data_IF_352960864942
#
_entry.id   IF_352960864942
#
_cell.length_a   1.000
_cell.length_b   1.000
_cell.length_c   1.000
_cell.angle_alpha   90.00
_cell.angle_beta   90.00
_cell.angle_gamma   90.00
#
_symmetry.space_group_name_H-M   'P 1'
#
loop_
_entity.id
_entity.type
_entity.pdbx_description
1 polymer ?
#
# COMPACT_ATOMS: atom_id res chain seq x y z
N UNK A 1 -12.28 -12.04 -32.87
CA UNK A 1 -11.75 -11.72 -31.74
C UNK A 1 -10.13 -12.77 -31.48
N UNK A 2 -8.79 -12.35 -31.06
CA UNK A 2 -7.73 -13.57 -31.29
C UNK A 2 -7.76 -13.22 -30.05
N UNK A 3 -6.88 -14.65 -30.04
CA UNK A 3 -6.72 -15.52 -28.33
C UNK A 3 -5.81 -15.01 -27.47
N UNK A 4 -5.37 -13.95 -27.88
CA UNK A 4 -4.27 -13.47 -26.97
C UNK A 4 -4.68 -12.08 -26.23
N UNK A 5 -5.95 -12.06 -26.14
CA UNK A 5 -6.79 -10.58 -25.72
C UNK A 5 -7.28 -11.82 -24.57
N UNK A 6 -7.86 -13.04 -25.19
CA UNK A 6 -8.25 -14.30 -23.68
C UNK A 6 -7.73 -14.15 -22.68
N UNK A 7 -6.19 -14.60 -23.19
CA UNK A 7 -5.27 -15.06 -22.39
C UNK A 7 -4.51 -13.33 -21.70
N UNK A 8 -4.69 -12.34 -21.62
CA UNK A 8 -4.43 -10.96 -21.23
C UNK A 8 -5.55 -10.98 -19.66
N UNK A 9 -6.93 -10.91 -20.51
CA UNK A 9 -7.79 -10.52 -19.87
C UNK A 9 -8.25 -11.93 -18.72
N UNK A 10 -7.60 -13.05 -18.65
CA UNK A 10 -7.45 -14.40 -17.87
C UNK A 10 -6.88 -14.07 -17.13
N UNK A 11 -5.62 -13.42 -17.50
CA UNK A 11 -4.40 -13.19 -16.84
C UNK A 11 -4.59 -11.95 -15.47
N UNK A 12 -5.37 -11.03 -16.04
CA UNK A 12 -6.01 -9.92 -15.23
C UNK A 12 -7.03 -10.60 -14.16
N UNK A 13 -8.31 -11.48 -14.61
CA UNK A 13 -8.68 -11.87 -13.59
C UNK A 13 -8.77 -13.20 -12.55
N UNK A 14 -7.32 -13.80 -13.01
CA UNK A 14 -6.73 -14.53 -12.05
C UNK A 14 -5.70 -13.54 -10.90
N UNK A 15 -5.23 -12.69 -11.72
CA UNK A 15 -4.50 -11.44 -10.68
C UNK A 15 -5.36 -10.98 -9.62
N UNK A 16 -6.84 -10.28 -10.22
CA UNK A 16 -7.89 -9.80 -9.33
C UNK A 16 -8.18 -11.04 -8.80
N UNK A 17 -8.26 -12.17 -8.66
CA UNK A 17 -8.87 -12.97 -7.85
C UNK A 17 -7.74 -13.69 -6.84
N UNK A 18 -6.48 -13.57 -7.26
CA UNK A 18 -5.67 -14.14 -6.31
C UNK A 18 -5.40 -12.59 -5.61
N UNK A 19 -5.33 -11.88 -5.95
CA UNK A 19 -5.13 -10.11 -5.19
C UNK A 19 -6.69 -10.43 -3.79
N UNK A 20 -7.73 -10.75 -4.42
CA UNK A 20 -8.77 -10.57 -3.15
C UNK A 20 -8.55 -11.81 -2.62
N UNK A 21 -8.07 -13.11 -2.87
CA UNK A 21 -7.80 -14.08 -2.14
C UNK A 21 -6.62 -13.60 -1.07
N UNK A 22 -5.57 -12.75 -1.47
CA UNK A 22 -4.51 -12.51 -0.50
C UNK A 22 -4.91 -11.36 0.75
N UNK A 23 -6.34 -10.59 0.50
CA UNK A 23 -6.29 -9.76 1.00
C UNK A 23 -7.69 -10.29 1.99
N UNK A 24 -8.38 -11.42 1.48
CA UNK A 24 -9.04 -11.82 2.06
C UNK A 24 -8.84 -12.63 3.69
N UNK A 25 -6.97 -13.01 3.44
CA UNK A 25 -5.95 -13.71 4.16
C UNK A 25 -5.78 -13.31 5.28
N UNK A 26 -5.98 -11.44 5.06
CA UNK A 26 -5.15 -10.58 5.90
C UNK A 26 -6.00 -10.79 7.06
N UNK A 27 -7.40 -11.22 7.37
CA UNK A 27 -8.60 -11.28 8.29
C UNK A 27 -8.07 -12.10 9.35
N UNK A 28 -7.39 -12.84 9.41
CA UNK A 28 -6.58 -14.32 10.17
C UNK A 28 -5.44 -14.00 10.80
N UNK A 29 -4.57 -12.81 10.92
CA UNK A 29 -3.48 -12.27 11.54
C UNK A 29 -3.92 -11.46 13.04
N UNK A 30 -4.83 -11.97 13.81
CA UNK A 30 -4.36 -11.67 15.07
C UNK A 30 -3.74 -12.41 15.83
N UNK A 31 -2.40 -11.48 16.36
CA UNK A 31 -1.31 -11.90 17.32
C UNK A 31 -0.33 -11.58 16.30
N UNK A 32 0.55 -10.26 16.07
CA UNK A 32 2.27 -10.25 16.14
C UNK A 32 2.64 -8.54 16.42
N UNK A 33 1.72 -7.84 17.48
CA UNK A 33 1.93 -6.27 17.60
C UNK A 33 3.27 -7.12 18.09
N UNK A 34 4.44 -7.29 17.86
CA UNK A 34 6.08 -7.74 18.39
C UNK A 34 6.51 -5.54 18.01
N UNK A 35 6.70 -4.93 19.13
CA UNK A 35 7.24 -3.71 18.67
C UNK A 35 8.79 -3.62 18.84
N UNK A 36 9.29 -4.36 18.69
CA UNK A 36 10.70 -4.07 18.68
C UNK A 36 11.34 -3.90 17.47
N UNK A 37 10.91 -2.85 16.59
CA UNK A 37 11.57 -1.99 15.41
C UNK A 37 11.14 -0.70 15.58
N UNK A 38 10.92 0.06 16.15
CA UNK A 38 11.38 1.21 17.05
C UNK A 38 12.96 1.63 17.05
N UNK A 39 13.26 2.45 15.95
CA UNK A 39 14.59 2.91 16.27
C UNK A 39 14.76 3.52 17.74
N UNK A 40 15.38 3.17 18.55
CA UNK A 40 15.84 3.89 20.12
C UNK A 40 16.22 5.35 19.88
N UNK A 41 15.49 6.21 19.93
CA UNK A 41 15.90 7.89 20.00
C UNK A 41 15.66 8.08 21.50
N UNK A 42 17.06 8.31 21.42
CA UNK A 42 17.80 8.59 22.66
C UNK A 42 17.02 9.42 24.11
N UNK A 43 16.27 9.83 24.91
CA UNK A 43 15.87 10.49 25.95
C UNK A 43 17.27 11.59 26.21
N UNK A 44 16.55 12.82 25.00
CA UNK A 44 17.33 14.08 25.84
C UNK A 44 16.00 14.79 25.89
N UNK A 45 15.61 15.60 27.15
CA UNK A 45 14.85 16.41 27.60
C UNK A 45 14.78 17.28 27.05
N UNK A 46 13.81 17.35 25.61
CA UNK A 46 13.39 18.59 24.81
C UNK A 46 12.61 19.29 25.16
N UNK A 47 13.35 20.04 26.20
CA UNK A 47 12.16 21.45 25.85
C UNK A 47 11.26 21.71 24.90
N UNK A 48 9.90 22.04 24.92
CA UNK A 48 9.17 22.22 23.89
C UNK A 48 9.44 21.48 22.60
N UNK A 49 8.92 20.30 22.27
CA UNK A 49 8.72 19.71 21.69
C UNK A 49 7.49 20.54 21.09
N UNK A 50 7.64 20.95 19.51
CA UNK A 50 6.57 21.63 18.57
C UNK A 50 5.73 20.54 18.70
N UNK A 51 4.38 20.62 19.74
CA UNK A 51 3.04 20.16 19.18
C UNK A 51 3.08 20.42 18.00
N UNK A 52 3.09 19.04 17.09
CA UNK A 52 2.10 18.93 15.81
C UNK A 52 0.81 19.40 15.94
N UNK A 53 0.36 20.19 15.19
CA UNK A 53 -0.79 20.80 15.10
C UNK A 53 -1.29 19.74 14.72
N UNK A 54 -2.89 18.90 14.85
CA UNK A 54 -3.43 17.98 14.59
C UNK A 54 -4.78 18.40 13.71
N UNK A 55 -4.50 19.27 13.03
CA UNK A 55 -5.19 20.47 12.23
C UNK A 55 -4.59 19.21 10.54
N UNK A 56 -6.06 18.51 10.56
CA UNK A 56 -5.81 17.21 9.81
C UNK A 56 -5.18 17.64 8.59
N UNK A 57 -4.18 16.86 8.66
CA UNK A 57 -3.42 16.60 7.61
C UNK A 57 -3.93 15.85 6.16
N UNK A 58 -4.41 16.75 5.23
CA UNK A 58 -5.49 16.35 4.17
C UNK A 58 -4.49 16.30 3.30
N UNK A 59 -4.58 14.62 2.48
CA UNK A 59 -3.95 13.95 1.42
C UNK A 59 -4.05 14.78 0.12
N UNK A 60 -5.01 15.49 -0.33
CA UNK A 60 -5.00 16.55 -1.14
C UNK A 60 -4.45 17.60 -0.90
N UNK A 61 -3.82 18.40 -0.12
CA UNK A 61 -3.01 19.63 0.32
C UNK A 61 -1.35 19.19 -0.07
N UNK A 62 -1.04 17.89 0.01
CA UNK A 62 0.35 17.20 -0.49
C UNK A 62 0.53 17.42 -1.61
N UNK A 63 1.51 17.41 -2.57
CA UNK A 63 1.31 17.50 -4.10
C UNK A 63 1.38 15.99 -3.72
N UNK A 64 0.88 15.40 -4.87
CA UNK A 64 1.16 13.83 -5.58
C UNK A 64 2.79 13.34 -5.69
N UNK A 65 3.59 14.57 -6.55
CA UNK A 65 4.90 14.13 -6.68
C UNK A 65 5.48 13.69 -5.09
N UNK A 66 5.40 14.53 -4.02
CA UNK A 66 6.27 14.44 -2.84
C UNK A 66 5.07 13.34 -2.18
N UNK A 67 4.25 13.16 -2.26
CA UNK A 67 3.70 11.34 -1.46
C UNK A 67 4.50 10.50 -2.56
N UNK A 68 4.89 10.27 -4.35
CA UNK A 68 5.42 9.50 -4.61
C UNK A 68 6.80 9.31 -4.53
N UNK A 69 7.68 10.74 -4.09
CA UNK A 69 9.33 10.42 -3.76
C UNK A 69 9.07 10.09 -2.74
N UNK A 70 8.02 10.07 -1.66
CA UNK A 70 8.24 9.93 0.03
C UNK A 70 8.12 8.07 -0.10
N UNK A 71 6.61 7.72 -0.45
CA UNK A 71 6.41 6.10 -0.50
C UNK A 71 7.71 5.42 -1.54
N UNK A 72 8.01 5.99 -2.80
CA UNK A 72 9.83 5.57 -3.44
C UNK A 72 10.74 4.94 -1.97
N UNK A 73 10.73 6.75 -1.16
CA UNK A 73 12.14 6.07 -0.34
C UNK A 73 11.83 5.16 1.08
N UNK A 74 10.62 4.88 1.05
CA UNK A 74 9.69 4.15 2.39
C UNK A 74 10.24 3.09 1.51
N UNK A 75 9.98 2.43 -0.08
CA UNK A 75 10.02 1.36 -0.88
C UNK A 75 10.88 0.66 -0.77
N UNK A 76 12.23 1.34 -1.15
CA UNK A 76 13.34 0.96 -1.86
C UNK A 76 14.33 0.60 -0.55
N UNK A 77 14.12 0.56 0.89
CA UNK A 77 15.45 0.05 1.73
C UNK A 77 15.11 -1.18 2.22
N UNK A 78 13.67 -1.23 1.86
CA UNK A 78 12.53 -2.91 2.13
C UNK A 78 13.09 -3.57 1.12
N UNK A 79 12.67 -3.16 -0.23
CA UNK A 79 13.34 -3.94 -1.68
C UNK A 79 14.64 -3.96 -1.59
N UNK A 80 15.66 -3.44 -1.00
CA UNK A 80 17.01 -3.93 -1.48
C UNK A 80 17.48 -4.78 -0.30
N UNK A 81 16.90 -5.13 1.26
CA UNK A 81 16.65 -6.01 2.19
C UNK A 81 16.54 -7.17 1.52
N UNK A 82 15.68 -7.32 0.55
CA UNK A 82 15.57 -8.56 0.14
C UNK A 82 16.30 -10.06 0.09
N UNK A 83 17.06 -10.43 0.45
CA UNK A 83 17.76 -11.62 -0.02
C UNK A 83 17.38 -12.68 -0.44
N UNK A 84 18.07 -13.52 -2.00
CA UNK A 84 18.42 -14.37 -3.01
C UNK A 84 17.33 -15.74 -1.86
N UNK A 85 17.92 -16.00 -0.22
CA UNK A 85 17.49 -17.27 -0.22
C UNK A 85 16.15 -17.02 0.30
N UNK A 86 15.51 -15.88 0.57
CA UNK A 86 14.38 -15.69 1.09
C UNK A 86 13.33 -16.01 -0.71
N UNK A 87 13.78 -15.67 -1.38
CA UNK A 87 12.96 -15.82 -2.75
C UNK A 87 13.43 -17.31 -2.72
N UNK A 88 14.28 -17.81 -3.00
CA UNK A 88 14.16 -19.33 -3.70
C UNK A 88 13.48 -20.33 -2.62
N UNK A 89 13.83 -20.43 -1.17
CA UNK A 89 12.92 -20.81 -0.24
C UNK A 89 11.32 -21.24 -0.38
N UNK A 90 10.79 -19.69 -1.05
CA UNK A 90 8.86 -19.64 -1.54
C UNK A 90 8.35 -19.47 0.13
N UNK A 91 8.93 -19.23 1.13
CA UNK A 91 8.66 -19.59 2.81
C UNK A 91 7.93 -18.47 2.76
N UNK A 92 7.13 -17.31 2.52
CA UNK A 92 6.38 -16.36 2.68
C UNK A 92 5.56 -16.48 2.83
N UNK A 93 5.00 -17.66 2.23
CA UNK A 93 3.37 -17.98 2.73
C UNK A 93 3.56 -19.44 3.72
N UNK A 94 4.48 -19.50 4.47
CA UNK A 94 4.61 -20.78 5.50
C UNK A 94 4.22 -20.00 6.82
N UNK A 95 4.03 -21.10 7.86
CA UNK A 95 3.95 -20.69 9.32
C UNK A 95 5.36 -20.12 9.82
N UNK A 96 6.32 -20.05 9.41
CA UNK A 96 7.80 -19.86 9.55
C UNK A 96 8.15 -18.89 8.76
N UNK A 97 7.50 -17.81 8.00
CA UNK A 97 7.91 -17.08 6.78
C UNK A 97 7.94 -15.81 7.87
N UNK A 98 8.41 -15.58 9.53
CA UNK A 98 9.11 -14.38 9.74
C UNK A 98 10.61 -14.92 9.49
N UNK A 99 10.72 -16.19 9.67
CA UNK A 99 12.28 -16.60 10.33
C UNK A 99 12.82 -16.84 8.87
N UNK A 100 12.13 -17.33 7.72
CA UNK A 100 12.93 -17.97 6.78
C UNK A 100 12.92 -16.34 5.39
N UNK A 101 11.86 -15.70 5.72
CA UNK A 101 11.85 -14.93 4.65
C UNK A 101 10.96 -13.35 5.31
N UNK A 102 11.40 -12.77 6.31
CA UNK A 102 11.06 -11.73 6.84
C UNK A 102 10.93 -10.09 5.93
N UNK A 103 12.08 -10.07 4.82
CA UNK A 103 12.20 -9.19 4.25
C UNK A 103 11.20 -9.05 3.32
N UNK A 104 10.79 -10.31 3.00
CA UNK A 104 9.67 -10.69 1.73
C UNK A 104 8.87 -10.24 2.17
N UNK A 105 8.23 -10.59 3.52
CA UNK A 105 7.44 -10.57 4.29
C UNK A 105 6.82 -9.02 4.73
N UNK A 106 8.45 -7.97 5.24
CA UNK A 106 8.31 -7.14 5.32
C UNK A 106 7.30 -5.89 4.29
N UNK A 107 7.88 -6.50 2.86
CA UNK A 107 7.78 -5.52 1.80
C UNK A 107 6.30 -5.85 1.32
N UNK A 108 5.90 -7.38 1.84
CA UNK A 108 3.95 -7.32 1.61
C UNK A 108 3.16 -6.77 2.20
N UNK A 109 4.24 -6.68 3.41
CA UNK A 109 3.58 -5.78 4.72
C UNK A 109 3.37 -4.16 4.21
N UNK A 110 4.19 -3.69 3.39
CA UNK A 110 4.15 -2.62 2.99
C UNK A 110 3.01 -2.28 1.66
N UNK A 111 2.69 -3.14 0.81
CA UNK A 111 2.20 -3.27 0.12
C UNK A 111 0.48 -2.90 0.66
N UNK A 112 0.37 -3.40 2.20
CA UNK A 112 -0.88 -3.82 2.34
C UNK A 112 -1.40 -2.93 2.76
N UNK A 113 -0.40 -1.95 3.95
CA UNK A 113 -0.55 -0.69 4.17
C UNK A 113 -0.70 0.55 3.40
N UNK A 114 0.09 0.47 2.03
CA UNK A 114 -0.50 1.40 1.21
C UNK A 114 -1.68 1.05 0.96
N UNK A 115 -2.65 0.01 0.34
CA UNK A 115 -3.44 -0.30 -0.09
C UNK A 115 -4.57 0.05 0.77
N UNK A 116 -4.50 -0.36 2.31
CA UNK A 116 -5.59 0.11 3.83
C UNK A 116 -5.30 1.67 3.51
N UNK A 117 -4.52 2.16 3.21
CA UNK A 117 -4.23 3.77 3.28
C UNK A 117 -5.02 4.37 2.71
N UNK A 118 -4.80 3.82 1.39
CA UNK A 118 -5.57 4.44 0.49
C UNK A 118 -7.04 4.44 0.04
N UNK A 119 -7.92 3.13 0.60
CA UNK A 119 -8.59 3.12 0.89
C UNK A 119 -9.41 3.46 2.25
N UNK A 120 -8.59 3.88 3.30
CA UNK A 120 -9.41 4.67 4.55
C UNK A 120 -9.47 5.86 4.70
N UNK A 121 -8.52 6.72 3.48
CA UNK A 121 -8.56 7.69 3.01
C UNK A 121 -9.72 8.13 2.07
N UNK A 122 -10.22 7.32 1.05
CA UNK A 122 -11.56 7.48 0.66
C UNK A 122 -12.64 7.40 1.19
N UNK A 123 -12.93 6.41 1.67
CA UNK A 123 -13.75 5.72 2.84
C UNK A 123 -14.37 6.68 3.82
N UNK A 124 -13.35 7.33 4.53
CA UNK A 124 -13.84 8.33 5.93
C UNK A 124 -14.19 9.41 5.71
N UNK A 125 -14.10 9.51 4.47
CA UNK A 125 -14.74 10.91 3.79
C UNK A 125 -16.20 10.55 3.36
N UNK A 126 -17.50 11.54 4.54
CA UNK A 126 -18.63 11.59 4.03
C UNK A 126 -19.56 12.07 2.50
N UNK A 127 -18.98 13.09 2.21
CA UNK A 127 -19.32 13.71 1.40
C UNK A 127 -18.74 12.91 0.01
N UNK A 128 -19.48 12.78 -0.74
CA UNK A 128 -19.21 12.50 -2.56
C UNK A 128 -18.25 12.79 -3.11
N UNK A 129 -18.37 14.65 -3.33
CA UNK A 129 -17.34 15.49 -3.71
C UNK A 129 -15.75 15.33 -3.00
N UNK A 130 -15.34 15.15 -1.66
CA UNK A 130 -14.22 14.76 -1.05
C UNK A 130 -13.62 13.59 -1.48
N UNK A 131 -14.60 12.51 -1.37
CA UNK A 131 -13.96 11.30 -2.22
C UNK A 131 -13.61 10.99 -3.54
N UNK A 132 -14.12 12.20 -4.23
CA UNK A 132 -13.98 12.13 -5.71
C UNK A 132 -12.25 13.05 -6.10
N UNK A 133 -12.33 14.26 -5.30
CA UNK A 133 -11.11 15.09 -5.12
C UNK A 133 -9.82 13.81 -4.54
N UNK A 134 -10.57 13.39 -3.45
CA UNK A 134 -9.36 12.09 -2.73
C UNK A 134 -8.44 10.86 -4.07
N UNK A 135 -9.85 10.58 -4.74
CA UNK A 135 -9.22 9.39 -5.60
C UNK A 135 -8.74 10.12 -6.89
N UNK A 136 -9.15 11.24 -7.38
CA UNK A 136 -8.48 12.08 -8.42
C UNK A 136 -6.81 12.08 -8.25
N UNK A 137 -6.77 12.09 -6.40
CA UNK A 137 -5.42 12.42 -6.15
C UNK A 137 -4.39 11.28 -6.08
N UNK A 138 -5.03 10.38 -5.49
CA UNK A 138 -4.46 9.32 -5.69
C UNK A 138 -4.37 9.12 -7.01
N UNK A 139 -4.64 8.54 -7.95
CA UNK A 139 -4.90 8.60 -9.52
C UNK A 139 -3.46 9.09 -9.58
N UNK A 140 -3.28 10.91 -9.29
CA UNK A 140 -2.15 11.34 -10.15
C UNK A 140 -0.78 10.92 -9.15
N UNK A 141 -0.57 10.37 -8.09
CA UNK A 141 0.11 9.34 -6.83
C UNK A 141 0.58 8.30 -8.10
N UNK A 142 -0.66 8.09 -8.14
CA UNK A 142 -0.06 6.71 -9.08
C UNK A 142 0.61 6.55 -10.05
N UNK A 143 0.36 7.97 -10.92
CA UNK A 143 1.13 8.64 -12.19
C UNK A 143 2.39 8.73 -12.11
N UNK A 144 2.33 9.40 -10.79
CA UNK A 144 4.22 10.10 -10.57
C UNK A 144 4.72 8.72 -10.26
N UNK A 145 4.15 8.16 -9.23
CA UNK A 145 4.80 6.28 -9.37
C UNK A 145 5.10 5.87 -10.18
N UNK A 146 4.86 5.60 -11.31
CA UNK A 146 4.62 5.36 -12.48
C UNK A 146 6.26 6.00 -12.76
N UNK A 147 6.18 7.26 -13.00
CA UNK A 147 7.30 7.97 -13.93
C UNK A 147 8.61 7.70 -12.98
N UNK A 148 8.27 7.49 -11.68
CA UNK A 148 9.61 7.30 -11.03
C UNK A 148 10.11 5.37 -10.56
N UNK A 149 9.18 4.43 -11.86
CA UNK A 149 9.26 3.17 -11.68
C UNK A 149 8.99 2.36 -10.28
N UNK A 150 8.37 3.04 -9.33
CA UNK A 150 8.13 2.25 -8.34
C UNK A 150 7.14 1.97 -8.43
N UNK A 151 7.15 0.59 -8.92
CA UNK A 151 5.78 -0.05 -9.51
C UNK A 151 4.87 -0.73 -8.45
N UNK A 152 6.10 -0.63 -7.37
CA UNK A 152 5.48 -1.41 -5.91
C UNK A 152 4.47 -0.91 -5.73
N UNK A 153 4.25 0.31 -5.09
CA UNK A 153 3.38 1.30 -4.92
C UNK A 153 2.06 1.34 -5.70
N UNK A 154 2.87 1.95 -6.66
CA UNK A 154 1.96 2.07 -7.70
C UNK A 154 0.91 1.26 -8.04
N UNK A 155 1.17 -0.19 -7.99
CA UNK A 155 -0.05 -1.34 -8.28
C UNK A 155 -0.68 -1.54 -6.88
N UNK A 156 0.13 -1.01 -5.66
CA UNK A 156 -0.82 -1.22 -4.29
C UNK A 156 -1.84 -0.33 -4.07
N UNK A 157 -1.84 1.43 -5.07
CA UNK A 157 -3.17 1.56 -4.67
C UNK A 157 -3.98 1.80 -5.99
N UNK A 158 -3.40 1.43 -7.12
CA UNK A 158 -4.51 0.25 -8.04
C UNK A 158 -4.92 -0.59 -7.61
N UNK A 159 -4.52 -1.67 -6.88
CA UNK A 159 -5.69 -2.61 -5.96
C UNK A 159 -6.28 -2.10 -5.03
N UNK A 160 -6.21 -1.58 -4.08
CA UNK A 160 -7.07 -0.22 -3.34
C UNK A 160 -8.19 0.12 -4.37
N UNK A 161 -8.02 1.21 -4.98
CA UNK A 161 -8.94 1.54 -5.97
C UNK A 161 -9.93 0.78 -6.56
N UNK A 162 -9.60 -0.75 -6.85
CA UNK A 162 -10.25 -1.75 -8.12
C UNK A 162 -10.56 -2.54 -6.50
N UNK A 163 -10.79 -2.53 -5.46
CA UNK A 163 -10.91 -3.38 -4.53
C UNK A 163 -12.46 -3.15 -4.37
N UNK A 164 -13.36 -4.19 -3.73
CA UNK A 164 -14.69 -4.47 -3.48
C UNK A 164 -15.08 -3.25 -2.70
N UNK A 165 -14.39 -2.42 -1.75
CA UNK A 165 -14.63 -1.60 -0.68
C UNK A 165 -15.06 0.06 -1.61
N UNK A 166 -13.96 -0.01 -2.79
CA UNK A 166 -13.92 1.31 -3.34
C UNK A 166 -14.53 0.96 -4.64
N UNK A 167 -14.37 0.05 -5.61
CA UNK A 167 -14.78 0.06 -7.08
C UNK A 167 -16.47 -0.14 -7.06
N UNK A 168 -17.14 -0.48 -6.14
CA UNK A 168 -18.83 0.11 -6.41
C UNK A 168 -19.27 1.26 -6.08
N UNK A 169 -18.38 2.40 -5.77
CA UNK A 169 -18.50 3.66 -5.31
C UNK A 169 -19.36 4.71 -6.73
N UNK A 170 -19.93 4.45 -7.63
CA UNK A 170 -20.54 4.51 -8.62
C UNK A 170 -20.58 6.28 -9.03
N UNK A 171 -21.36 6.64 -7.84
CA UNK A 171 -21.16 8.46 -7.67
C UNK A 171 -20.13 9.08 -7.45
N UNK A 172 -18.98 8.39 -6.83
CA UNK A 172 -17.98 8.75 -6.54
C UNK A 172 -16.76 8.59 -7.79
N UNK A 173 -17.29 8.13 -9.18
CA UNK A 173 -16.31 7.60 -10.41
C UNK A 173 -16.79 8.27 -11.54
N UNK A 174 -18.30 8.42 -11.06
CA UNK A 174 -18.96 9.38 -11.94
C UNK A 174 -18.16 11.08 -12.11
#
# INVERSE_FOLDING_TARGET
>A
MPLVERRCSEKIQNYKQSSDAFFNDSEEDEDDENPAFLPSVNNHKASHAKEFDPVTFCVTKVNPKDFANQLTLLDLPVFKAIKPDELSSCAWNTKDKMVHAPNVVAFIRRFNQVCLWCQKEIISRDKVKLRGEILSHFIKITRKLLQLNNLHSAFAILSALQSTAIHPLTKTWA
#
